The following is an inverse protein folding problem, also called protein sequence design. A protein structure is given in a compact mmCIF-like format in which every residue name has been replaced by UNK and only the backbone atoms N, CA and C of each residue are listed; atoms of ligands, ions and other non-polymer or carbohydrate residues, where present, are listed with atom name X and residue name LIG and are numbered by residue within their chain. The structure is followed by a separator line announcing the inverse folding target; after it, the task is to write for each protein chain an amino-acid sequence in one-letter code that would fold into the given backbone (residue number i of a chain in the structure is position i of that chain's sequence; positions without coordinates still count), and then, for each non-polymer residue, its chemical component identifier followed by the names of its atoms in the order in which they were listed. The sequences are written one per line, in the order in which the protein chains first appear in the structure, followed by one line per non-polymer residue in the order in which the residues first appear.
data_IF_830121406737
#
_entry.id   IF_830121406737
#
_cell.length_a   1.000
_cell.length_b   1.000
_cell.length_c   1.000
_cell.angle_alpha   90.00
_cell.angle_beta   90.00
_cell.angle_gamma   90.00
#
_symmetry.space_group_name_H-M   'P 1'
#
loop_
_entity.id
_entity.type
_entity.pdbx_description
1 polymer ?
#
# COMPACT_ATOMS: atom_id res chain seq x y z
N UNK A 1 -11.77 -2.81 2.51
CA UNK A 1 -11.62 -1.42 1.85
C UNK A 1 -11.28 -1.37 0.24
N UNK A 2 -12.41 -0.45 -0.46
CA UNK A 2 -12.80 -0.68 -1.72
C UNK A 2 -11.79 0.71 -2.37
N UNK A 3 -10.81 0.28 -3.55
CA UNK A 3 -10.23 1.81 -4.32
C UNK A 3 -10.43 1.40 -5.48
N UNK A 4 -10.68 2.58 -6.32
CA UNK A 4 -11.35 3.05 -8.02
C UNK A 4 -9.75 3.30 -8.52
N UNK A 5 -9.48 2.65 -9.81
CA UNK A 5 -8.75 3.36 -10.86
C UNK A 5 -8.68 3.39 -11.89
N UNK A 6 -9.45 4.93 -12.23
CA UNK A 6 -9.49 5.06 -13.42
C UNK A 6 -8.42 5.17 -14.74
N UNK A 7 -7.49 5.31 -14.28
CA UNK A 7 -6.49 5.51 -15.24
C UNK A 7 -5.58 3.93 -15.22
N UNK A 8 -5.24 3.62 -16.58
CA UNK A 8 -4.49 2.64 -16.63
C UNK A 8 -3.18 2.39 -15.84
N UNK A 9 -3.17 1.28 -15.09
CA UNK A 9 -2.62 1.06 -14.09
C UNK A 9 -1.69 -0.28 -13.66
N UNK A 10 -0.36 -0.54 -14.09
CA UNK A 10 -0.33 -2.29 -13.69
C UNK A 10 -0.36 -2.76 -11.76
N UNK A 11 -0.58 -3.92 -11.81
CA UNK A 11 -0.44 -4.73 -10.25
C UNK A 11 0.38 -3.93 -8.96
N UNK A 12 1.42 -3.52 -9.63
CA UNK A 12 2.79 -2.90 -8.35
C UNK A 12 2.55 -1.39 -8.53
N UNK A 13 1.59 -0.56 -9.06
CA UNK A 13 1.14 0.48 -9.03
C UNK A 13 0.06 0.59 -8.11
N UNK A 14 -0.65 -0.45 -8.53
CA UNK A 14 -2.10 -0.42 -7.54
C UNK A 14 -1.64 -1.04 -5.56
N UNK A 15 -0.20 -1.87 -5.64
CA UNK A 15 -0.22 -1.96 -4.93
C UNK A 15 0.92 -0.61 -3.61
N UNK A 16 1.12 -0.09 -4.71
CA UNK A 16 1.80 0.84 -3.88
C UNK A 16 1.08 2.18 -4.02
N UNK A 17 -0.18 2.39 -4.45
CA UNK A 17 -1.12 3.23 -4.13
C UNK A 17 -1.82 2.73 -2.55
N UNK A 18 -1.94 1.50 -2.56
CA UNK A 18 -3.01 1.05 -1.59
C UNK A 18 -2.07 1.00 0.01
N UNK A 19 -0.81 0.76 -0.62
CA UNK A 19 1.03 0.54 0.40
C UNK A 19 1.45 0.98 -0.24
N UNK A 20 2.56 2.30 0.39
CA UNK A 20 3.40 3.16 -0.04
C UNK A 20 4.16 2.97 1.09
N UNK A 21 5.26 2.06 0.84
CA UNK A 21 6.04 1.04 1.69
C UNK A 21 7.36 2.40 1.66
N UNK A 22 7.54 3.33 0.62
CA UNK A 22 8.48 3.97 0.03
C UNK A 22 8.34 5.31 1.03
N UNK A 23 6.87 6.10 1.21
CA UNK A 23 6.22 7.23 1.92
C UNK A 23 7.09 6.62 3.61
N UNK A 24 6.60 5.24 3.80
CA UNK A 24 6.91 5.40 5.38
C UNK A 24 8.38 4.82 5.95
N UNK A 25 9.18 4.41 4.68
CA UNK A 25 10.90 4.42 4.93
C UNK A 25 11.11 5.69 4.74
N UNK A 26 10.58 6.28 3.72
CA UNK A 26 10.98 7.76 4.24
C UNK A 26 11.04 8.86 5.56
N UNK A 27 9.53 8.93 5.64
CA UNK A 27 9.39 9.45 7.12
C UNK A 27 10.01 8.80 8.52
N UNK A 28 10.65 7.38 8.27
CA UNK A 28 11.66 6.74 9.12
C UNK A 28 12.47 7.29 9.29
N UNK A 29 13.39 7.50 7.55
CA UNK A 29 14.82 7.85 7.66
C UNK A 29 14.62 9.54 8.43
N UNK A 30 13.93 10.30 7.80
CA UNK A 30 13.93 11.72 8.21
C UNK A 30 13.63 12.00 9.75
N UNK A 31 13.16 10.93 10.40
CA UNK A 31 12.76 11.26 12.02
C UNK A 31 13.99 10.24 12.31
N UNK A 32 14.88 9.47 11.90
CA UNK A 32 16.11 9.31 12.11
C UNK A 32 16.95 10.25 11.92
N UNK A 33 17.18 10.95 11.02
CA UNK A 33 17.81 12.14 10.57
C UNK A 33 17.68 13.41 11.95
N UNK A 34 16.42 13.37 12.43
CA UNK A 34 16.17 13.94 13.50
C UNK A 34 16.78 14.03 14.70
N UNK A 35 17.27 12.64 15.43
CA UNK A 35 17.33 12.25 16.08
C UNK A 35 15.89 11.25 16.29
N UNK A 36 16.11 10.41 16.30
CA UNK A 36 14.77 9.16 16.98
C UNK A 36 14.37 9.39 18.04
N UNK A 37 13.25 9.74 19.02
CA UNK A 37 13.23 9.28 20.10
C UNK A 37 11.96 8.65 20.06
N UNK A 38 12.10 7.58 21.18
CA UNK A 38 10.79 6.83 21.52
C UNK A 38 9.75 7.34 21.40
N UNK A 39 9.19 8.27 21.65
CA UNK A 39 7.72 9.09 21.16
C UNK A 39 7.63 9.20 20.11
N UNK A 40 8.20 9.56 18.98
CA UNK A 40 8.87 9.70 17.92
C UNK A 40 8.61 8.29 17.19
N UNK A 41 9.32 7.27 17.33
CA UNK A 41 9.49 6.23 16.62
C UNK A 41 7.85 5.72 16.97
N UNK A 42 7.19 5.59 18.46
CA UNK A 42 5.71 5.49 18.51
C UNK A 42 4.71 5.58 17.97
N UNK A 43 5.26 7.01 17.20
CA UNK A 43 3.87 7.83 16.45
C UNK A 43 3.97 7.14 15.23
N UNK A 44 5.12 6.71 14.34
CA UNK A 44 5.48 6.45 13.22
C UNK A 44 4.98 5.03 13.47
N UNK A 45 4.88 4.00 14.61
CA UNK A 45 4.57 2.65 14.25
C UNK A 45 2.97 3.16 14.94
N UNK A 46 1.93 3.73 15.79
CA UNK A 46 0.71 3.82 15.35
C UNK A 46 0.13 3.74 14.04
N UNK A 47 0.59 5.04 13.05
CA UNK A 47 -0.30 4.89 11.87
C UNK A 47 0.12 3.67 11.31
N UNK A 48 0.82 2.51 11.76
CA UNK A 48 1.12 1.38 11.28
C UNK A 48 0.48 0.32 11.91
N UNK A 49 -0.28 0.88 12.65
CA UNK A 49 -1.43 -0.84 13.64
C UNK A 49 -2.81 -0.62 13.04
N UNK A 50 -2.71 0.39 12.28
CA UNK A 50 -4.22 0.70 11.38
C UNK A 50 -4.17 -0.15 10.05
N UNK A 51 -2.81 -0.51 9.88
CA UNK A 51 -2.71 -1.63 8.40
C UNK A 51 -3.98 -2.75 8.36
N UNK A 52 -5.01 -2.56 7.61
CA UNK A 52 -5.37 -3.73 7.05
C UNK A 52 -4.37 -4.46 5.92
N UNK A 53 -4.62 -5.84 6.15
CA UNK A 53 -4.00 -6.70 5.61
C UNK A 53 -4.56 -6.53 3.89
N UNK A 54 -3.91 -6.44 2.77
CA UNK A 54 -3.74 -6.66 1.34
C UNK A 54 -5.27 -7.16 1.66
N UNK A 55 -5.45 -9.05 1.99
CA UNK A 55 -6.24 -9.65 1.91
C UNK A 55 -7.95 -8.90 2.26
N UNK A 56 -7.65 -7.63 2.96
CA UNK A 56 -8.99 -7.06 2.95
C UNK A 56 -9.62 -5.70 1.92
N UNK A 57 -8.60 -5.81 0.95
CA UNK A 57 -8.67 -4.44 0.29
C UNK A 57 -9.43 -5.41 -1.23
N UNK A 58 -10.33 -4.40 -1.90
CA UNK A 58 -10.77 -4.96 -3.28
C UNK A 58 -10.38 -3.68 -4.18
N UNK A 59 -10.42 -4.19 -5.46
CA UNK A 59 -10.31 -2.63 -6.28
C UNK A 59 -11.54 -2.88 -7.50
N UNK A 60 -11.86 -1.80 -7.91
CA UNK A 60 -12.63 -1.68 -9.53
C UNK A 60 -11.62 -1.18 -10.24
N UNK A 61 -11.54 -1.54 -11.30
CA UNK A 61 -10.77 -1.03 -12.66
C UNK A 61 -11.65 -0.98 -13.45
N UNK A 62 -11.22 0.55 -14.25
CA UNK A 62 -12.17 0.75 -15.30
C UNK A 62 -11.44 0.41 -16.97
N UNK A 63 -10.18 -0.07 -16.40
CA UNK A 63 -9.23 -1.22 -17.46
C UNK A 63 -9.18 -2.49 -17.72
N UNK A 64 -8.84 -2.72 -18.67
CA UNK A 64 -8.16 -4.28 -18.45
C UNK A 64 -6.62 -4.16 -17.96
N UNK A 65 -6.65 -5.40 -16.59
CA UNK A 65 -5.02 -5.43 -16.06
C UNK A 65 -4.43 -7.12 -16.73
N UNK A 66 -3.18 -7.34 -17.27
CA UNK A 66 -2.36 -8.27 -17.55
C UNK A 66 -2.67 -9.72 -17.04
N UNK A 67 -2.91 -10.69 -17.20
CA UNK A 67 -3.04 -11.98 -16.64
C UNK A 67 -1.96 -12.21 -15.81
N UNK A 68 -0.61 -11.74 -15.43
CA UNK A 68 0.52 -11.57 -14.80
C UNK A 68 0.09 -10.54 -13.22
N UNK A 69 -0.16 -9.71 -13.78
CA UNK A 69 -1.30 -8.79 -13.00
C UNK A 69 -2.11 -9.08 -11.93
N UNK A 70 -2.99 -9.96 -12.33
CA UNK A 70 -4.06 -11.00 -11.79
C UNK A 70 -4.26 -11.37 -10.84
N UNK A 71 -2.55 -12.63 -11.70
CA UNK A 71 -1.99 -13.53 -10.31
C UNK A 71 -1.48 -12.62 -9.30
N UNK A 72 -0.59 -11.76 -9.45
CA UNK A 72 0.46 -10.57 -8.79
C UNK A 72 -0.97 -10.50 -7.70
N UNK A 73 -2.10 -9.60 -7.92
CA UNK A 73 -3.17 -9.08 -7.17
C UNK A 73 -3.62 -10.28 -6.39
N UNK A 74 -3.93 -10.96 -6.82
CA UNK A 74 -4.51 -12.45 -6.19
C UNK A 74 -3.73 -12.87 -4.79
N UNK A 75 -2.27 -13.13 -5.15
CA UNK A 75 -1.48 -13.82 -4.61
C UNK A 75 -1.47 -12.97 -3.21
N UNK A 76 -1.49 -11.53 -3.19
CA UNK A 76 -1.21 -10.52 -2.11
C UNK A 76 -2.80 -10.13 -1.68
N UNK A 77 -3.53 -11.16 -2.02
CA UNK A 77 -4.91 -11.50 -1.26
C UNK A 77 -5.84 -9.91 -1.82
N UNK A 78 -5.60 -9.32 -3.08
CA UNK A 78 -6.78 -8.44 -3.73
C UNK A 78 -7.38 -9.11 -4.46
N UNK A 79 -8.82 -8.60 -3.86
CA UNK A 79 -9.55 -8.84 -4.82
C UNK A 79 -9.91 -7.79 -6.23
N UNK A 80 -9.79 -8.00 -7.21
CA UNK A 80 -10.46 -7.25 -8.14
C UNK A 80 -12.04 -7.26 -8.19
N UNK A 81 -12.88 -6.27 -8.58
CA UNK A 81 -14.31 -6.41 -9.05
C UNK A 81 -14.62 -5.24 -9.99
#
# INVERSE_FOLDING_TARGET
MRYEFNAAVNGWEIIADIFDLRLIDRDFRESTAKGLSSASFDSLRKALLQRQELGCCSVSLTHDVSDSDRQLLAAVGIEIN
#
